data_IF_059954276940
#
_entry.id   IF_059954276940
#
_cell.length_a   1.000
_cell.length_b   1.000
_cell.length_c   1.000
_cell.angle_alpha   90.00
_cell.angle_beta   90.00
_cell.angle_gamma   90.00
#
_symmetry.space_group_name_H-M   'P 1'
#
loop_
_entity.id
_entity.type
_entity.pdbx_description
1 polymer ?
#
# COMPACT_ATOMS: atom_id res chain seq x y z
N UNK A 1 -18.02 2.33 20.97
CA UNK A 1 -17.85 3.37 22.02
C UNK A 1 -17.95 4.33 20.56
N UNK A 2 -18.76 5.64 20.92
CA UNK A 2 -19.17 6.36 19.98
C UNK A 2 -18.21 7.41 20.30
N UNK A 3 -18.03 7.78 18.90
CA UNK A 3 -17.41 9.16 18.04
C UNK A 3 -16.17 9.54 18.34
N UNK A 4 -15.34 8.47 18.35
CA UNK A 4 -13.67 8.85 18.72
C UNK A 4 -12.88 8.34 17.04
N UNK A 5 -12.24 8.73 16.49
CA UNK A 5 -11.62 8.53 15.27
C UNK A 5 -10.32 7.77 16.29
N UNK A 6 -10.00 6.57 15.97
CA UNK A 6 -8.94 5.71 16.38
C UNK A 6 -7.73 6.85 15.89
N UNK A 7 -6.17 6.36 16.74
CA UNK A 7 -5.27 7.24 16.35
C UNK A 7 -4.45 6.52 15.24
N UNK A 8 -4.54 5.52 14.57
CA UNK A 8 -4.42 4.79 13.46
C UNK A 8 -4.94 5.05 12.12
N UNK A 9 -6.37 4.95 12.42
CA UNK A 9 -6.99 5.83 11.80
C UNK A 9 -6.79 7.32 11.22
N UNK A 10 -6.23 8.03 11.84
CA UNK A 10 -5.79 9.48 11.78
C UNK A 10 -4.06 9.77 10.88
N UNK A 11 -3.49 8.28 11.56
CA UNK A 11 -2.19 7.97 10.73
C UNK A 11 -2.75 7.52 9.40
N UNK A 12 -3.02 6.78 9.15
CA UNK A 12 -3.76 6.35 7.73
C UNK A 12 -4.24 7.72 7.22
N UNK A 13 -5.11 8.54 7.28
CA UNK A 13 -5.52 9.30 7.08
C UNK A 13 -4.36 10.50 6.56
N UNK A 14 -3.49 11.08 7.54
CA UNK A 14 -2.95 11.60 7.19
C UNK A 14 -1.60 11.11 5.99
N UNK A 15 -1.18 10.10 6.33
CA UNK A 15 -0.44 9.21 5.31
C UNK A 15 -0.84 8.55 3.56
N UNK A 16 -2.49 9.18 3.77
CA UNK A 16 -2.93 8.97 2.39
C UNK A 16 -3.11 10.44 1.84
N UNK A 17 -3.43 11.32 2.97
CA UNK A 17 -3.14 12.95 2.11
C UNK A 17 -1.65 13.32 1.91
N UNK A 18 -0.35 12.48 2.50
CA UNK A 18 0.89 12.79 2.14
C UNK A 18 0.85 12.50 0.93
N UNK A 19 0.37 10.97 0.29
CA UNK A 19 0.55 10.82 -1.09
C UNK A 19 -0.01 11.23 -2.21
N UNK A 20 -1.75 11.69 -1.50
CA UNK A 20 -2.32 12.60 -2.74
C UNK A 20 -1.52 13.40 -3.21
N UNK A 21 -1.09 14.53 -2.26
CA UNK A 21 -0.23 15.90 -2.35
C UNK A 21 1.18 15.57 -3.17
N UNK A 22 1.39 14.67 -2.85
CA UNK A 22 3.17 14.15 -3.33
C UNK A 22 2.70 13.09 -4.51
N UNK A 23 1.80 12.73 -5.28
CA UNK A 23 1.45 12.20 -6.36
C UNK A 23 2.19 12.77 -7.45
N UNK A 24 1.99 14.45 -7.80
CA UNK A 24 2.35 15.45 -8.92
C UNK A 24 3.64 15.83 -8.68
N UNK A 25 4.09 15.64 -7.49
CA UNK A 25 5.04 16.89 -7.16
C UNK A 25 6.18 16.59 -6.43
N UNK A 26 6.36 15.23 -5.89
CA UNK A 26 7.51 14.46 -5.44
C UNK A 26 7.34 12.95 -5.08
N UNK A 27 8.25 12.44 -5.92
CA UNK A 27 8.82 10.79 -5.88
C UNK A 27 9.54 10.73 -4.71
N UNK A 28 9.92 11.51 -3.29
CA UNK A 28 10.37 11.22 -2.32
C UNK A 28 8.71 11.10 -1.11
N UNK A 29 8.26 12.01 -1.43
CA UNK A 29 7.05 12.60 -0.63
C UNK A 29 5.61 11.66 -0.61
N UNK A 30 6.11 10.84 -2.34
CA UNK A 30 5.20 9.52 -2.23
C UNK A 30 5.80 8.11 -1.53
N UNK A 31 6.95 8.49 -1.93
CA UNK A 31 7.63 6.76 -1.04
C UNK A 31 7.56 7.36 0.46
N UNK A 32 7.40 8.57 1.13
CA UNK A 32 7.65 8.34 2.46
C UNK A 32 5.90 8.31 3.10
N UNK A 33 5.09 8.79 2.36
CA UNK A 33 3.59 8.96 2.15
C UNK A 33 3.16 7.33 2.18
N UNK A 34 3.82 6.56 1.63
CA UNK A 34 3.47 4.78 1.62
C UNK A 34 3.98 4.49 2.61
N UNK A 35 5.50 4.28 2.83
CA UNK A 35 5.84 3.70 4.48
C UNK A 35 5.51 4.42 5.56
N UNK A 36 4.30 5.60 5.81
CA UNK A 36 3.91 5.99 6.92
C UNK A 36 2.79 5.45 6.96
N UNK A 37 1.54 4.84 5.71
CA UNK A 37 0.74 4.82 5.83
C UNK A 37 1.19 2.95 6.19
N UNK A 38 1.98 2.22 5.57
CA UNK A 38 2.28 1.29 5.85
C UNK A 38 2.59 0.51 7.36
N UNK A 39 3.32 1.76 7.91
CA UNK A 39 4.08 1.97 9.29
C UNK A 39 2.40 1.44 10.57
N UNK A 40 1.64 2.98 10.06
CA UNK A 40 -0.06 2.79 10.69
C UNK A 40 -0.57 1.36 10.48
N UNK A 41 -0.43 1.05 9.58
CA UNK A 41 -1.31 -0.54 8.85
C UNK A 41 -0.57 -1.27 10.10
N UNK A 42 0.84 -1.85 10.20
CA UNK A 42 1.60 -2.69 11.02
C UNK A 42 1.63 -2.41 12.15
N UNK A 43 1.46 -1.42 12.95
CA UNK A 43 1.27 -1.16 14.18
C UNK A 43 0.00 -1.38 14.74
N UNK A 44 -1.61 -1.15 13.81
CA UNK A 44 -2.45 -1.25 14.11
C UNK A 44 -2.77 -3.03 14.03
N UNK A 45 -2.06 -3.58 12.87
CA UNK A 45 -2.32 -5.16 12.80
C UNK A 45 -1.54 -5.95 14.05
N UNK A 46 -0.49 -5.14 14.52
CA UNK A 46 0.34 -5.68 15.90
C UNK A 46 -1.05 -5.54 16.90
N UNK A 47 -0.93 -4.36 17.07
CA UNK A 47 -1.78 -4.31 18.03
C UNK A 47 -2.88 -4.95 18.01
N UNK A 48 -3.92 -5.43 17.42
CA UNK A 48 -4.73 -5.75 17.30
C UNK A 48 -4.54 -7.97 17.00
N UNK A 49 -3.26 -7.93 16.67
CA UNK A 49 -2.87 -9.22 16.86
C UNK A 49 -3.32 -9.83 15.39
N UNK A 50 -4.12 -9.12 14.35
CA UNK A 50 -4.66 -9.73 13.23
C UNK A 50 -3.79 -9.67 11.90
N UNK A 51 -2.45 -9.57 11.86
CA UNK A 51 -1.49 -8.71 10.57
C UNK A 51 -1.82 -10.48 9.75
N UNK A 52 -1.47 -11.46 10.14
CA UNK A 52 -1.21 -12.62 9.34
C UNK A 52 -2.58 -12.76 8.22
N UNK A 53 -4.13 -12.47 9.32
CA UNK A 53 -4.90 -12.65 8.83
C UNK A 53 -5.49 -11.08 7.99
N UNK A 54 -4.94 -10.00 7.79
CA UNK A 54 -4.62 -8.86 7.23
C UNK A 54 -3.99 -9.26 5.94
N UNK A 55 -2.81 -9.63 6.01
CA UNK A 55 -1.92 -10.06 5.49
C UNK A 55 -2.44 -11.01 3.72
N UNK A 56 -3.04 -11.79 4.48
CA UNK A 56 -3.63 -13.02 4.06
C UNK A 56 -5.06 -12.67 2.83
N UNK A 57 -5.97 -11.59 3.47
CA UNK A 57 -6.74 -10.64 2.94
C UNK A 57 -6.46 -10.05 1.72
N UNK A 58 -5.35 -9.65 2.03
CA UNK A 58 -4.77 -8.55 0.59
C UNK A 58 -4.03 -9.50 -0.72
N UNK A 59 -3.82 -10.60 0.19
CA UNK A 59 -3.52 -11.40 -1.57
C UNK A 59 -4.99 -12.10 -1.98
N UNK A 60 -6.25 -11.73 -1.62
CA UNK A 60 -7.34 -12.49 -2.08
C UNK A 60 -7.64 -11.12 -3.26
N UNK A 61 -7.79 -10.24 -2.63
CA UNK A 61 -8.70 -8.73 -3.57
C UNK A 61 -8.22 -8.99 -5.15
N UNK A 62 -9.21 -8.83 -5.60
CA UNK A 62 -8.71 -8.87 -7.15
C UNK A 62 -7.96 -7.49 -7.54
N UNK A 63 -7.87 -6.64 -6.63
CA UNK A 63 -6.74 -5.66 -7.31
C UNK A 63 -5.81 -5.45 -7.07
N UNK A 64 -5.41 -6.43 -5.86
CA UNK A 64 -3.96 -6.97 -5.58
C UNK A 64 -3.48 -8.03 -6.56
N UNK A 65 -4.43 -8.66 -6.66
CA UNK A 65 -4.47 -10.12 -7.74
C UNK A 65 -3.71 -9.54 -9.14
N UNK A 66 -4.41 -8.64 -9.57
CA UNK A 66 -4.11 -7.86 -10.61
C UNK A 66 -2.39 -7.30 -10.57
N UNK A 67 -2.32 -6.53 -9.67
CA UNK A 67 -1.04 -5.86 -9.63
C UNK A 67 0.33 -6.65 -9.12
N UNK A 68 0.12 -8.41 -8.62
CA UNK A 68 0.77 -9.41 -8.45
C UNK A 68 1.07 -10.36 -9.74
N UNK A 69 0.00 -10.20 -10.23
CA UNK A 69 -0.16 -11.15 -11.88
C UNK A 69 0.92 -10.15 -12.88
N UNK A 70 0.97 -8.63 -12.72
CA UNK A 70 1.34 -8.26 -13.34
C UNK A 70 3.13 -8.15 -12.86
N UNK A 71 3.62 -8.15 -11.36
CA UNK A 71 4.53 -8.27 -11.16
C UNK A 71 5.49 -9.85 -11.38
N UNK A 72 4.59 -10.62 -11.39
CA UNK A 72 4.99 -11.88 -12.08
C UNK A 72 5.11 -12.39 -13.26
N UNK A 73 4.26 -11.49 -14.17
CA UNK A 73 4.93 -11.94 -15.18
C UNK A 73 5.96 -10.76 -16.03
N UNK A 74 6.39 -9.78 -14.75
CA UNK A 74 7.84 -9.14 -15.10
C UNK A 74 8.95 -9.99 -14.61
N UNK A 75 8.74 -10.78 -13.43
CA UNK A 75 9.87 -11.89 -12.66
C UNK A 75 10.09 -12.51 -13.36
N UNK A 76 9.11 -13.52 -14.68
CA UNK A 76 8.96 -14.52 -15.55
C UNK A 76 9.72 -13.91 -17.12
N UNK A 77 9.76 -12.43 -17.04
CA UNK A 77 10.34 -11.69 -18.32
C UNK A 77 11.66 -11.52 -17.69
N UNK A 78 12.09 -11.31 -16.46
CA UNK A 78 13.20 -11.38 -15.97
C UNK A 78 14.45 -12.27 -16.68
N UNK A 79 13.51 -13.77 -16.76
CA UNK A 79 14.44 -15.16 -17.31
C UNK A 79 14.87 -15.02 -18.58
N UNK A 80 14.41 -13.70 -19.62
CA UNK A 80 14.64 -13.70 -21.12
C UNK A 80 15.33 -11.89 -21.13
N UNK A 81 15.60 -11.57 -20.24
CA UNK A 81 16.00 -10.41 -20.66
C UNK A 81 18.00 -10.05 -20.36
N UNK A 82 18.13 -9.66 -21.69
CA UNK A 82 19.70 -9.46 -21.43
C UNK A 82 20.43 -8.38 -20.09
N UNK A 83 19.21 -7.31 -20.18
CA UNK A 83 19.54 -6.64 -19.33
C UNK A 83 18.73 -6.55 -17.53
N UNK A 84 19.47 -7.47 -16.77
CA UNK A 84 18.83 -7.45 -15.37
C UNK A 84 19.18 -6.25 -14.30
N UNK A 85 19.64 -5.39 -14.75
CA UNK A 85 20.01 -4.27 -13.88
C UNK A 85 18.48 -3.52 -13.73
N UNK A 86 17.86 -3.25 -15.00
CA UNK A 86 16.93 -2.46 -15.17
C UNK A 86 15.52 -3.54 -15.07
N UNK A 87 15.72 -4.34 -15.26
CA UNK A 87 14.67 -5.52 -14.82
C UNK A 87 14.55 -5.88 -13.13
N UNK A 88 15.25 -5.42 -12.46
CA UNK A 88 15.29 -5.63 -10.91
C UNK A 88 14.71 -4.17 -10.39
N UNK A 89 15.32 -3.30 -11.14
CA UNK A 89 15.26 -1.72 -10.54
C UNK A 89 13.37 -1.88 -10.53
N UNK A 90 12.68 -2.30 -12.20
CA UNK A 90 11.51 -2.30 -12.02
C UNK A 90 10.61 -2.73 -10.94
N UNK A 91 11.08 -4.19 -10.85
CA UNK A 91 10.48 -4.51 -9.26
C UNK A 91 10.79 -4.32 -8.06
N UNK A 92 11.79 -3.55 -7.82
CA UNK A 92 12.25 -2.66 -6.69
C UNK A 92 10.89 -1.42 -6.55
N UNK A 93 10.36 -0.85 -7.55
CA UNK A 93 9.34 -0.07 -7.96
C UNK A 93 8.04 -0.80 -8.00
N UNK A 94 8.27 -1.59 -8.44
CA UNK A 94 6.67 -2.21 -8.38
C UNK A 94 5.92 -3.01 -6.84
N UNK A 95 7.27 -3.13 -6.09
CA UNK A 95 6.70 -3.60 -4.59
C UNK A 95 6.34 -2.73 -3.68
N UNK A 96 6.42 -1.32 -3.21
CA UNK A 96 5.64 -0.34 -2.69
C UNK A 96 4.66 -0.53 -3.58
N UNK A 97 4.07 -0.40 -4.65
CA UNK A 97 3.20 -0.12 -5.33
C UNK A 97 2.19 -1.46 -4.85
N UNK A 98 2.22 -2.54 -5.05
CA UNK A 98 1.83 -4.00 -4.25
C UNK A 98 1.37 -3.44 -2.83
N UNK A 99 2.47 -3.13 -2.23
CA UNK A 99 2.41 -3.28 -1.07
C UNK A 99 1.27 -1.82 -0.32
N UNK A 100 1.36 -0.88 -1.42
CA UNK A 100 0.32 0.37 -0.72
C UNK A 100 -1.14 -0.82 -1.38
N UNK A 101 -1.22 -1.41 -2.32
CA UNK A 101 -2.69 -2.06 -2.56
C UNK A 101 -2.99 -2.86 -0.97
N UNK A 102 -2.54 -3.94 -0.83
CA UNK A 102 -2.70 -4.41 0.35
C UNK A 102 -3.04 -3.68 1.41
N UNK A 103 -2.43 -2.43 1.79
CA UNK A 103 -2.50 -1.91 2.76
C UNK A 103 -4.10 -1.25 2.38
N UNK A 104 -4.42 -0.56 1.42
CA UNK A 104 -5.40 0.37 1.11
C UNK A 104 -7.08 -1.00 1.40
N UNK A 105 -6.69 -2.44 0.71
CA UNK A 105 -7.63 -3.06 0.50
C UNK A 105 -7.53 -3.77 1.64
N UNK A 106 -7.05 -3.90 2.63
CA UNK A 106 -7.00 -4.34 4.26
C UNK A 106 -7.28 -3.23 4.83
N UNK A 107 -7.43 -2.03 4.60
CA UNK A 107 -7.84 -0.57 5.46
C UNK A 107 -9.52 -0.88 5.35
N UNK A 108 -9.73 0.02 6.79
CA UNK A 108 -11.44 0.58 6.23
C UNK A 108 -11.66 1.45 5.35
N UNK A 109 -12.20 1.14 4.16
CA UNK A 109 -12.76 2.01 3.01
C UNK A 109 -12.79 4.01 4.05
N UNK A 110 -12.53 4.90 2.91
CA UNK A 110 -12.73 6.19 3.15
C UNK A 110 -14.48 6.46 3.36
N UNK A 111 -15.23 6.88 4.77
CA UNK A 111 -16.22 7.03 5.01
C UNK A 111 -16.62 8.26 4.10
N UNK A 112 -18.14 8.65 4.03
CA UNK A 112 -18.39 10.27 3.18
C UNK A 112 -17.90 11.12 3.66
N UNK A 113 -17.97 11.24 5.22
CA UNK A 113 -17.40 12.38 5.83
C UNK A 113 -15.58 12.79 5.78
N UNK A 114 -14.85 11.73 5.52
CA UNK A 114 -13.65 11.93 4.57
C UNK A 114 -13.70 12.22 3.74
N UNK A 115 -14.51 11.51 2.65
CA UNK A 115 -14.18 11.80 1.22
C UNK A 115 -14.70 13.55 0.86
N UNK A 116 -15.82 14.23 1.90
CA UNK A 116 -16.55 15.00 1.51
C UNK A 116 -15.92 16.21 2.25
N UNK A 117 -15.06 17.14 1.68
CA UNK A 117 -14.81 18.12 2.54
C UNK A 117 -16.08 19.60 1.94
#
# INVERSE_FOLDING_TARGET
MPGGRSLFRWLYLIGLGIIAVSLPTSYFGMSLGQFWVLGAWLLEGLQRRDLGHRFSMGFTTPAVLAFLGYLALHAIGLLWTENMGWGLDLCRILLPILLLGIVLSTSDPLSPKELRT
#
